data_IF_937951247482
#
_entry.id   IF_937951247482
#
_cell.length_a   1.000
_cell.length_b   1.000
_cell.length_c   1.000
_cell.angle_alpha   90.00
_cell.angle_beta   90.00
_cell.angle_gamma   90.00
#
_symmetry.space_group_name_H-M   'P 1'
#
loop_
_entity.id
_entity.type
_entity.pdbx_description
1 polymer ?
#
# COMPACT_ATOMS: atom_id res chain seq x y z
N UNK A 1 -15.75 -21.72 9.46
CA UNK A 1 -14.70 -22.24 8.77
C UNK A 1 -15.28 -23.80 8.58
N UNK A 2 -15.53 -24.55 7.49
CA UNK A 2 -16.10 -26.04 7.58
C UNK A 2 -14.29 -26.37 7.42
N UNK A 3 -13.92 -27.26 7.89
CA UNK A 3 -12.24 -27.60 8.07
C UNK A 3 -12.58 -28.35 6.70
N UNK A 4 -11.48 -28.48 6.03
CA UNK A 4 -11.23 -28.88 5.04
C UNK A 4 -10.47 -30.29 5.28
N UNK A 5 -11.21 -31.45 5.10
CA UNK A 5 -10.70 -33.08 5.78
C UNK A 5 -9.31 -33.32 4.37
N UNK A 6 -9.05 -33.01 3.92
CA UNK A 6 -8.47 -33.74 2.44
C UNK A 6 -6.72 -33.08 2.67
N UNK A 7 -6.04 -33.67 2.83
CA UNK A 7 -4.80 -33.00 2.54
C UNK A 7 -4.47 -32.36 1.06
N UNK A 8 -3.27 -31.27 1.15
CA UNK A 8 -3.45 -30.62 0.28
C UNK A 8 -2.02 -30.23 0.09
N UNK A 9 -1.10 -30.37 -0.79
CA UNK A 9 0.14 -30.17 -1.55
C UNK A 9 -0.01 -28.86 -2.43
N UNK A 10 0.77 -28.35 -2.21
CA UNK A 10 1.26 -27.05 -3.47
C UNK A 10 2.26 -27.83 -3.99
N UNK A 11 2.28 -27.35 -5.71
CA UNK A 11 2.98 -27.79 -6.21
C UNK A 11 3.73 -26.37 -7.26
N UNK A 12 4.40 -25.54 -6.56
CA UNK A 12 5.39 -24.67 -6.86
C UNK A 12 6.20 -24.74 -8.40
N UNK A 13 5.67 -24.45 -9.14
CA UNK A 13 6.76 -24.62 -10.61
C UNK A 13 7.60 -23.31 -10.87
N UNK A 14 8.89 -24.10 -10.39
CA UNK A 14 10.02 -23.25 -10.43
C UNK A 14 10.90 -23.64 -11.34
N UNK A 15 10.70 -24.54 -12.17
CA UNK A 15 11.97 -24.90 -13.20
C UNK A 15 12.05 -24.11 -14.97
N UNK A 16 11.07 -22.82 -14.69
CA UNK A 16 11.31 -22.00 -15.84
C UNK A 16 13.11 -21.22 -15.91
N UNK A 17 13.02 -21.47 -17.48
CA UNK A 17 14.74 -20.84 -17.63
C UNK A 17 14.87 -19.33 -17.94
N UNK A 18 13.73 -18.69 -17.73
CA UNK A 18 13.96 -16.95 -17.27
C UNK A 18 14.72 -16.69 -18.84
N UNK A 19 13.96 -16.97 -19.79
CA UNK A 19 14.99 -16.58 -21.31
C UNK A 19 14.78 -15.43 -21.73
N UNK A 20 13.70 -14.64 -21.10
CA UNK A 20 12.88 -13.10 -21.62
C UNK A 20 13.48 -12.16 -21.21
N UNK A 21 14.30 -12.29 -19.30
CA UNK A 21 14.59 -11.73 -18.83
C UNK A 21 16.19 -11.15 -18.83
N UNK A 22 17.10 -12.30 -19.12
CA UNK A 22 18.21 -12.20 -19.58
C UNK A 22 18.94 -12.67 -18.14
N UNK A 23 18.38 -13.14 -17.00
CA UNK A 23 18.12 -13.18 -15.49
C UNK A 23 17.47 -14.53 -14.57
N UNK A 24 17.48 -14.99 -14.10
CA UNK A 24 16.49 -15.63 -13.03
C UNK A 24 15.75 -15.15 -12.47
N UNK A 25 14.67 -14.72 -12.60
CA UNK A 25 13.52 -13.94 -12.19
C UNK A 25 13.25 -14.85 -10.74
N UNK A 26 13.17 -15.58 -10.50
CA UNK A 26 12.85 -16.32 -9.36
C UNK A 26 13.87 -15.70 -8.26
N UNK A 27 15.20 -15.56 -8.43
CA UNK A 27 15.96 -14.63 -8.35
C UNK A 27 16.20 -13.51 -7.45
N UNK A 28 15.11 -12.62 -8.13
CA UNK A 28 15.05 -11.12 -8.39
C UNK A 28 14.94 -10.93 -6.33
N UNK A 29 14.87 -9.75 -5.89
CA UNK A 29 14.91 -9.00 -4.30
C UNK A 29 13.43 -8.08 -5.05
N UNK A 30 12.81 -8.78 -3.91
CA UNK A 30 11.34 -7.81 -3.90
C UNK A 30 11.63 -7.18 -2.19
N UNK A 31 12.83 -6.36 -2.19
CA UNK A 31 13.00 -5.79 -0.54
C UNK A 31 12.91 -6.48 0.32
N UNK A 32 14.27 -7.27 0.46
CA UNK A 32 14.89 -8.55 1.12
C UNK A 32 14.49 -9.86 1.28
N UNK A 33 13.54 -10.37 0.19
CA UNK A 33 12.94 -11.50 0.33
C UNK A 33 13.04 -11.76 -1.78
N UNK A 34 13.42 -12.98 -2.15
CA UNK A 34 13.38 -13.47 -3.19
C UNK A 34 12.28 -13.65 -3.91
N UNK A 35 11.38 -13.10 -5.17
CA UNK A 35 10.31 -13.82 -5.52
C UNK A 35 9.82 -15.30 -5.37
N UNK A 36 10.88 -16.59 -5.48
CA UNK A 36 11.00 -17.10 -4.96
C UNK A 36 10.57 -17.76 -3.82
N UNK A 37 10.97 -17.03 -2.68
CA UNK A 37 10.45 -17.23 -1.07
C UNK A 37 9.78 -17.22 -0.65
N UNK A 38 8.96 -15.62 -1.62
CA UNK A 38 7.88 -15.09 -1.13
C UNK A 38 6.52 -15.92 -1.60
N UNK A 39 7.07 -16.36 -3.25
CA UNK A 39 5.94 -17.62 -3.10
C UNK A 39 6.05 -19.11 -2.78
N UNK A 40 7.26 -19.47 -1.84
CA UNK A 40 7.29 -20.07 -1.15
C UNK A 40 6.31 -19.97 0.45
N UNK A 41 6.93 -19.13 0.80
CA UNK A 41 5.99 -18.14 1.93
C UNK A 41 4.36 -18.29 2.30
N UNK A 42 4.22 -18.12 1.03
CA UNK A 42 2.58 -17.90 0.79
C UNK A 42 1.67 -19.13 0.83
N UNK A 43 2.50 -20.05 0.80
CA UNK A 43 1.80 -21.48 0.59
C UNK A 43 1.85 -22.13 2.00
N UNK A 44 3.23 -21.87 2.64
CA UNK A 44 3.75 -22.46 3.80
C UNK A 44 3.04 -21.52 5.30
N UNK A 45 2.22 -20.42 5.12
CA UNK A 45 1.74 -19.49 5.77
C UNK A 45 -0.24 -20.26 5.62
N UNK A 46 0.11 -20.44 4.97
CA UNK A 46 -1.74 -21.27 4.55
C UNK A 46 -1.96 -22.30 5.44
N UNK A 47 -2.64 -22.64 6.37
CA UNK A 47 -3.40 -23.71 7.50
C UNK A 47 -3.77 -24.35 6.89
N UNK A 48 -4.20 -24.43 5.47
CA UNK A 48 -4.67 -25.59 4.76
C UNK A 48 -3.71 -26.46 3.75
N UNK A 49 -3.00 -26.03 3.51
CA UNK A 49 -1.50 -26.97 2.99
C UNK A 49 -0.70 -27.58 3.93
N UNK A 50 -0.39 -28.79 3.50
CA UNK A 50 -0.15 -29.53 4.60
C UNK A 50 1.22 -30.17 4.67
N UNK A 51 1.88 -30.28 2.42
CA UNK A 51 3.11 -29.96 2.52
C UNK A 51 3.29 -29.42 0.99
N UNK A 52 4.67 -28.94 0.43
CA UNK A 52 4.89 -28.26 -0.21
C UNK A 52 5.65 -28.91 -1.61
N UNK A 53 5.74 -29.19 -2.64
CA UNK A 53 6.04 -29.84 -3.58
C UNK A 53 7.02 -28.74 -4.54
N UNK A 54 8.28 -28.53 -4.73
CA UNK A 54 9.30 -27.58 -5.59
C UNK A 54 9.73 -28.44 -7.07
N UNK A 55 9.34 -28.26 -7.83
CA UNK A 55 9.80 -28.55 -8.90
C UNK A 55 10.84 -27.60 -9.49
N UNK A 56 11.49 -28.05 -9.49
CA UNK A 56 13.33 -27.06 -9.99
C UNK A 56 13.53 -27.45 -11.07
N UNK A 57 14.93 -26.49 -12.01
CA UNK A 57 14.78 -26.89 -12.92
C UNK A 57 16.85 -27.01 -13.04
N UNK A 58 17.35 -26.40 -13.86
CA UNK A 58 18.91 -26.29 -13.35
C UNK A 58 19.43 -25.01 -12.30
N UNK A 59 17.89 -24.42 -11.91
CA UNK A 59 18.44 -23.75 -10.42
C UNK A 59 18.54 -24.42 -9.19
N UNK A 60 18.16 -25.50 -9.55
CA UNK A 60 18.06 -26.64 -8.60
C UNK A 60 18.55 -26.30 -7.09
N UNK A 61 20.18 -25.72 -6.92
CA UNK A 61 20.51 -25.35 -5.63
C UNK A 61 19.96 -24.43 -5.19
N UNK A 62 19.69 -23.47 -5.70
CA UNK A 62 18.53 -21.97 -5.61
C UNK A 62 17.72 -22.48 -4.92
N UNK A 63 16.68 -23.37 -5.51
CA UNK A 63 15.16 -23.69 -4.94
C UNK A 63 15.65 -24.04 -3.73
N UNK A 64 16.63 -25.31 -2.91
CA UNK A 64 17.22 -25.59 -1.95
C UNK A 64 17.30 -24.80 -0.72
N UNK A 65 17.87 -23.17 -1.36
CA UNK A 65 18.73 -22.58 -0.41
C UNK A 65 16.74 -21.87 0.12
N UNK A 66 16.63 -21.50 -1.03
CA UNK A 66 14.94 -20.59 -0.94
C UNK A 66 14.18 -21.43 0.19
N UNK A 67 14.05 -22.60 0.09
CA UNK A 67 13.36 -23.72 0.94
C UNK A 67 13.83 -24.21 2.62
N UNK A 68 15.19 -23.73 2.43
CA UNK A 68 15.73 -24.19 3.65
C UNK A 68 15.13 -23.72 5.33
N UNK A 69 14.46 -23.32 5.43
CA UNK A 69 13.60 -22.20 6.41
C UNK A 69 12.54 -22.91 6.24
N UNK A 70 11.91 -23.32 5.32
CA UNK A 70 10.24 -23.45 4.95
C UNK A 70 10.20 -24.63 6.29
N UNK A 71 9.11 -24.41 7.44
CA UNK A 71 8.28 -25.29 8.36
C UNK A 71 7.94 -26.21 8.04
N UNK A 72 7.25 -26.58 6.85
CA UNK A 72 6.45 -27.55 6.44
C UNK A 72 6.83 -28.58 5.43
N UNK A 73 6.69 -30.02 5.74
CA UNK A 73 7.56 -30.96 4.64
C UNK A 73 7.48 -30.10 3.10
N UNK A 74 8.66 -30.01 2.76
CA UNK A 74 8.97 -30.03 1.20
C UNK A 74 10.38 -30.82 0.52
N UNK A 75 8.95 -31.32 -0.57
CA UNK A 75 9.78 -32.32 -1.42
C UNK A 75 10.30 -31.35 -2.90
N UNK A 76 11.46 -31.51 -3.62
CA UNK A 76 12.37 -30.56 -4.12
C UNK A 76 12.30 -32.49 -5.33
N UNK A 77 11.50 -32.00 -6.81
CA UNK A 77 11.80 -32.86 -7.84
C UNK A 77 12.23 -32.07 -9.15
N UNK A 78 12.50 -32.68 -10.43
CA UNK A 78 13.30 -32.14 -11.47
C UNK A 78 11.88 -32.01 -12.16
N UNK A 79 11.91 -30.17 -12.58
CA UNK A 79 11.06 -30.52 -14.11
C UNK A 79 11.17 -30.92 -14.94
N UNK A 80 9.75 -30.94 -15.99
CA UNK A 80 10.45 -31.57 -17.29
C UNK A 80 10.50 -30.49 -18.87
N UNK A 81 10.68 -30.78 -19.89
CA UNK A 81 11.24 -29.70 -20.61
C UNK A 81 9.98 -28.81 -21.09
N UNK A 82 8.89 -29.10 -20.86
CA UNK A 82 8.15 -27.60 -20.69
C UNK A 82 7.18 -27.72 -19.34
N UNK A 83 5.94 -26.37 -19.30
CA UNK A 83 5.59 -26.28 -17.90
C UNK A 83 4.70 -27.67 -17.74
N UNK A 84 3.88 -28.07 -18.58
CA UNK A 84 2.99 -29.32 -18.27
C UNK A 84 3.11 -30.50 -17.93
N UNK A 85 4.60 -30.90 -18.43
CA UNK A 85 5.42 -32.04 -17.84
C UNK A 85 6.00 -31.46 -16.08
N UNK A 86 6.52 -30.23 -16.22
CA UNK A 86 7.10 -29.64 -14.72
C UNK A 86 5.71 -29.99 -13.96
N UNK A 87 4.89 -29.18 -13.80
CA UNK A 87 3.52 -29.25 -13.17
C UNK A 87 3.15 -30.79 -12.94
N UNK A 88 3.07 -31.70 -14.04
CA UNK A 88 2.77 -33.59 -13.79
C UNK A 88 3.89 -33.62 -12.81
N UNK A 89 5.08 -33.66 -13.32
CA UNK A 89 6.16 -34.34 -12.11
C UNK A 89 6.19 -34.10 -10.81
N UNK A 90 5.75 -32.45 -10.81
CA UNK A 90 5.38 -32.02 -9.11
C UNK A 90 3.93 -32.54 -8.69
N UNK A 91 3.09 -32.64 -9.42
CA UNK A 91 1.49 -33.62 -9.09
C UNK A 91 2.07 -35.26 -8.49
N UNK A 92 2.49 -35.62 -9.48
CA UNK A 92 3.00 -37.00 -9.63
C UNK A 92 3.87 -37.32 -7.79
N UNK A 93 4.58 -36.48 -7.91
CA UNK A 93 5.61 -36.36 -6.26
C UNK A 93 4.30 -35.84 -5.21
N UNK A 94 3.54 -35.22 -5.01
CA UNK A 94 2.33 -34.83 -4.36
C UNK A 94 1.64 -36.15 -3.63
N UNK A 95 2.02 -36.08 -2.06
CA UNK A 95 0.90 -37.29 -1.22
C UNK A 95 -0.32 -36.35 -1.15
N UNK A 96 -0.71 -35.45 -1.05
CA UNK A 96 -2.28 -34.93 -0.53
C UNK A 96 -3.26 -35.54 -2.23
N UNK A 97 -4.54 -35.32 -1.29
CA UNK A 97 -5.53 -35.55 -2.20
C UNK A 97 -6.29 -34.16 -3.13
N UNK A 98 -5.72 -33.36 -2.62
CA UNK A 98 -5.66 -32.32 -2.94
C UNK A 98 -4.27 -31.53 -3.83
N UNK A 99 -4.25 -30.94 -4.95
CA UNK A 99 -3.18 -30.19 -5.59
C UNK A 99 -3.67 -28.78 -5.41
N UNK A 100 -2.65 -27.67 -5.68
CA UNK A 100 -2.83 -26.52 -5.85
C UNK A 100 -1.29 -26.54 -6.65
N UNK A 101 -1.83 -26.15 -7.96
CA UNK A 101 -0.53 -26.30 -8.90
C UNK A 101 -0.38 -24.55 -8.52
N UNK A 102 0.78 -24.41 -8.96
CA UNK A 102 1.14 -22.77 -9.08
C UNK A 102 2.48 -22.44 -9.37
N UNK A 103 2.46 -21.26 -10.22
CA UNK A 103 3.82 -21.08 -10.66
C UNK A 103 4.21 -19.87 -10.42
N UNK A 104 5.66 -20.29 -9.45
CA UNK A 104 6.34 -19.22 -8.60
C UNK A 104 6.76 -18.23 -9.07
N UNK A 105 6.79 -17.66 -10.05
CA UNK A 105 6.82 -16.36 -10.75
C UNK A 105 5.58 -15.46 -10.61
N UNK A 106 4.60 -15.87 -9.18
CA UNK A 106 3.30 -14.95 -9.17
C UNK A 106 3.75 -14.63 -7.45
N UNK A 107 4.36 -14.15 -7.00
CA UNK A 107 4.80 -13.96 -5.67
C UNK A 107 4.12 -12.96 -4.79
N UNK A 108 3.06 -12.68 -5.08
CA UNK A 108 1.77 -11.93 -4.41
C UNK A 108 0.49 -12.50 -4.03
N UNK A 109 0.43 -13.85 -4.23
CA UNK A 109 -0.71 -14.38 -4.30
C UNK A 109 -0.84 -14.23 -2.50
N UNK A 110 -2.34 -13.70 -2.58
CA UNK A 110 -3.11 -13.83 -0.84
C UNK A 110 -3.48 -15.18 -0.78
N UNK A 111 -3.00 -15.09 1.00
CA UNK A 111 -3.93 -16.20 1.42
C UNK A 111 -5.70 -16.43 1.14
N UNK A 112 -5.99 -15.50 0.96
CA UNK A 112 -7.52 -15.09 0.51
C UNK A 112 -7.60 -16.29 -0.84
N UNK A 113 -7.40 -15.73 -2.11
CA UNK A 113 -7.25 -16.12 -3.46
C UNK A 113 -6.58 -18.20 -3.24
N UNK A 114 -5.89 -18.19 -2.17
CA UNK A 114 -5.16 -19.74 -2.41
C UNK A 114 -6.41 -20.15 -1.67
N UNK A 115 -6.73 -19.84 0.00
CA UNK A 115 -7.94 -20.60 0.49
C UNK A 115 -9.22 -20.76 -0.69
N UNK A 116 -9.57 -20.17 -1.04
CA UNK A 116 -11.17 -19.85 -2.26
C UNK A 116 -10.89 -20.87 -3.25
N UNK A 117 -9.56 -21.31 -3.91
CA UNK A 117 -9.59 -21.94 -5.02
C UNK A 117 -9.37 -23.48 -4.26
N UNK A 118 -8.99 -23.26 -3.05
CA UNK A 118 -9.06 -25.31 -2.55
C UNK A 118 -10.01 -25.59 -2.00
N UNK A 119 -11.04 -24.14 -1.35
CA UNK A 119 -12.15 -24.68 -1.23
C UNK A 119 -13.38 -24.95 -2.27
N UNK A 120 -13.17 -24.87 -3.26
CA UNK A 120 -13.62 -24.64 -4.40
C UNK A 120 -13.87 -25.78 -4.93
N UNK A 121 -12.14 -26.16 -5.34
CA UNK A 121 -11.81 -27.56 -5.74
C UNK A 121 -12.15 -28.56 -5.08
N UNK A 122 -11.95 -28.86 -3.72
CA UNK A 122 -12.49 -29.60 -2.59
C UNK A 122 -14.22 -29.75 -3.13
N UNK A 123 -14.65 -29.66 -3.13
CA UNK A 123 -16.26 -28.99 -3.89
C UNK A 123 -16.73 -29.82 -4.91
N UNK A 124 -16.13 -29.07 -5.92
CA UNK A 124 -16.31 -29.39 -7.56
C UNK A 124 -15.04 -30.44 -8.10
N UNK A 125 -13.67 -30.79 -7.79
CA UNK A 125 -13.09 -31.38 -8.05
C UNK A 125 -11.74 -30.28 -8.52
N UNK A 126 -12.13 -29.16 -9.51
CA UNK A 126 -10.90 -28.19 -9.96
C UNK A 126 -11.67 -26.95 -9.76
N UNK A 127 -11.03 -25.97 -9.81
CA UNK A 127 -11.24 -24.23 -9.61
C UNK A 127 -9.71 -23.89 -9.32
N UNK A 128 -9.84 -22.88 -10.02
CA UNK A 128 -8.66 -21.58 -10.25
C UNK A 128 -9.20 -19.92 -9.97
N UNK A 129 -8.47 -19.30 -9.93
CA UNK A 129 -8.39 -18.23 -9.05
C UNK A 129 -8.59 -16.98 -11.01
N UNK A 130 -9.41 -16.37 -10.83
CA UNK A 130 -9.68 -15.58 -12.07
C UNK A 130 -10.32 -13.99 -12.00
N UNK A 131 -9.61 -13.09 -12.91
CA UNK A 131 -9.78 -11.35 -12.93
C UNK A 131 -10.61 -11.48 -13.86
N UNK A 132 -11.92 -10.57 -14.15
CA UNK A 132 -12.23 -9.86 -15.21
C UNK A 132 -11.59 -9.48 -15.80
N UNK A 133 -11.38 -9.33 -17.52
CA UNK A 133 -10.43 -8.70 -18.34
C UNK A 133 -10.46 -7.16 -18.29
N UNK A 134 -9.72 -6.37 -18.59
CA UNK A 134 -9.71 -5.17 -18.36
C UNK A 134 -9.97 -4.64 -19.73
N UNK A 135 -9.07 -5.17 -20.51
CA UNK A 135 -8.68 -4.31 -22.03
C UNK A 135 -9.62 -5.17 -22.83
N UNK A 136 -10.12 -4.43 -23.89
CA UNK A 136 -10.86 -5.02 -25.56
C UNK A 136 -9.76 -6.14 -25.86
N UNK A 137 -10.09 -7.03 -25.87
CA UNK A 137 -9.03 -8.31 -26.67
C UNK A 137 -9.81 -8.52 -27.88
N UNK A 138 -9.23 -8.28 -29.08
CA UNK A 138 -9.15 -8.76 -30.30
C UNK A 138 -8.54 -9.90 -30.44
N UNK A 139 -9.95 -10.50 -31.14
CA UNK A 139 -8.69 -11.59 -32.39
C UNK A 139 -8.42 -11.68 -33.30
N UNK A 140 -7.24 -11.96 -34.04
CA UNK A 140 -7.07 -11.26 -35.13
C UNK A 140 -5.86 -12.96 -35.96
N UNK A 141 -5.81 -12.96 -37.25
CA UNK A 141 -5.26 -13.74 -37.76
C UNK A 141 -3.61 -14.06 -36.79
N UNK A 142 -3.33 -14.88 -37.19
CA UNK A 142 -2.02 -15.89 -36.36
C UNK A 142 -0.70 -14.91 -36.75
N UNK A 143 0.09 -14.52 -36.38
CA UNK A 143 1.19 -13.90 -37.08
C UNK A 143 2.50 -15.01 -36.45
N UNK A 144 3.49 -15.23 -37.08
CA UNK A 144 4.65 -15.55 -37.22
C UNK A 144 5.31 -15.62 -35.56
N UNK A 145 5.33 -14.42 -35.00
CA UNK A 145 6.03 -14.20 -34.18
C UNK A 145 5.27 -13.29 -33.10
N UNK A 146 6.42 -13.34 -32.03
CA UNK A 146 5.49 -12.41 -30.64
C UNK A 146 5.22 -11.26 -30.02
N UNK A 147 5.31 -10.63 -31.67
CA UNK A 147 4.60 -8.99 -31.69
C UNK A 147 3.70 -8.97 -32.46
N UNK A 148 2.83 -8.38 -32.60
CA UNK A 148 1.83 -7.77 -33.35
C UNK A 148 2.60 -7.42 -34.72
N UNK A 149 1.90 -8.55 -35.92
CA UNK A 149 2.18 -8.33 -37.53
C UNK A 149 1.69 -6.92 -37.95
N UNK A 150 3.05 -6.68 -39.04
CA UNK A 150 2.69 -5.13 -39.35
C UNK A 150 1.28 -4.79 -40.14
N UNK A 151 0.44 -6.07 -40.58
CA UNK A 151 -0.64 -6.12 -40.91
C UNK A 151 -1.56 -7.14 -40.61
N UNK A 152 -1.59 -7.38 -39.47
CA UNK A 152 -2.42 -8.02 -38.30
C UNK A 152 -4.03 -7.57 -38.50
N UNK A 153 -4.76 -8.24 -39.56
CA UNK A 153 -6.37 -8.14 -39.54
C UNK A 153 -7.14 -8.69 -37.76
N UNK A 154 -7.67 -7.86 -37.64
CA UNK A 154 -8.59 -8.42 -36.89
C UNK A 154 -9.78 -8.55 -37.23
N UNK A 155 -10.57 -10.33 -36.89
CA UNK A 155 -11.73 -10.63 -37.59
C UNK A 155 -12.86 -10.75 -36.62
N UNK A 156 -12.29 -10.72 -35.12
CA UNK A 156 -13.90 -10.74 -34.14
C UNK A 156 -12.47 -9.96 -32.88
N UNK A 157 -14.30 -9.23 -32.06
CA UNK A 157 -14.30 -9.19 -30.52
C UNK A 157 -14.56 -9.57 -29.89
N UNK A 158 -14.39 -10.10 -29.05
CA UNK A 158 -15.07 -11.29 -28.16
C UNK A 158 -15.88 -10.33 -26.90
N UNK A 159 -16.92 -10.64 -26.39
CA UNK A 159 -17.36 -10.09 -25.29
C UNK A 159 -16.76 -10.10 -24.01
N UNK A 160 -16.33 -9.07 -23.95
CA UNK A 160 -15.63 -8.77 -22.58
C UNK A 160 -16.18 -9.77 -21.33
N UNK A 161 -17.69 -8.95 -21.02
CA UNK A 161 -18.03 -9.59 -20.23
C UNK A 161 -18.02 -11.31 -19.68
N UNK A 162 -17.80 -12.08 -21.05
CA UNK A 162 -17.57 -13.42 -20.61
C UNK A 162 -15.76 -14.00 -20.13
N UNK A 163 -14.88 -12.50 -20.16
CA UNK A 163 -14.01 -13.01 -20.56
C UNK A 163 -12.81 -12.93 -18.98
N UNK A 164 -12.07 -13.96 -18.88
CA UNK A 164 -11.70 -13.90 -17.42
C UNK A 164 -10.10 -14.60 -17.90
N UNK A 165 -9.33 -13.47 -16.98
CA UNK A 165 -7.65 -13.87 -16.80
C UNK A 165 -7.88 -14.67 -16.01
N UNK A 166 -7.26 -16.23 -16.15
CA UNK A 166 -7.10 -17.28 -15.09
C UNK A 166 -5.44 -16.96 -14.41
N UNK A 167 -5.65 -17.15 -13.15
CA UNK A 167 -4.31 -16.99 -12.74
C UNK A 167 -4.19 -18.19 -11.93
N UNK A 168 -2.98 -18.48 -11.11
CA UNK A 168 -3.01 -19.74 -10.50
C UNK A 168 -2.94 -18.98 -8.83
N UNK A 169 -2.65 -20.35 -7.98
CA UNK A 169 -3.04 -21.43 -7.96
C UNK A 169 -4.29 -22.20 -8.62
N UNK A 170 -4.07 -23.19 -9.55
CA UNK A 170 -4.89 -23.87 -9.99
C UNK A 170 -5.15 -25.23 -9.30
N UNK A 171 -6.43 -25.48 -8.68
CA UNK A 171 -6.13 -26.11 -7.32
C UNK A 171 -7.20 -27.65 -8.02
N UNK A 172 -6.97 -28.62 -7.66
CA UNK A 172 -7.28 -30.21 -8.36
C UNK A 172 -7.60 -31.21 -7.65
N UNK A 173 -8.66 -32.05 -7.24
CA UNK A 173 -8.19 -33.34 -6.76
C UNK A 173 -7.33 -34.18 -7.51
N UNK A 174 -6.04 -34.59 -6.81
CA UNK A 174 -5.45 -35.03 -7.31
C UNK A 174 -5.81 -36.43 -7.88
N UNK A 175 -6.60 -37.36 -7.67
CA UNK A 175 -6.78 -38.48 -8.37
C UNK A 175 -7.35 -38.49 -10.54
N UNK A 176 -8.22 -37.13 -10.47
CA UNK A 176 -8.80 -36.42 -11.34
C UNK A 176 -7.71 -36.23 -12.19
N UNK A 177 -7.00 -35.49 -12.05
CA UNK A 177 -5.74 -34.44 -12.50
C UNK A 177 -5.07 -36.10 -13.04
N UNK A 178 -4.74 -36.96 -12.74
CA UNK A 178 -3.93 -37.91 -12.87
C UNK A 178 -5.02 -38.60 -14.11
N UNK A 179 -5.99 -38.93 -13.67
CA UNK A 179 -6.80 -39.70 -14.89
C UNK A 179 -6.77 -38.83 -15.72
N UNK A 180 -7.63 -37.41 -16.22
CA UNK A 180 -7.26 -36.33 -16.73
C UNK A 180 -5.86 -36.49 -17.80
N UNK A 181 -4.50 -36.50 -17.05
CA UNK A 181 -3.42 -36.89 -17.87
C UNK A 181 -3.42 -38.20 -18.61
N UNK A 182 -3.73 -39.13 -18.33
CA UNK A 182 -3.95 -40.62 -18.63
C UNK A 182 -4.98 -40.69 -20.03
N UNK A 183 -5.90 -39.62 -20.19
CA UNK A 183 -6.80 -39.64 -21.21
C UNK A 183 -6.61 -38.70 -22.40
N UNK A 184 -5.13 -37.88 -21.89
CA UNK A 184 -4.88 -36.66 -22.90
C UNK A 184 -4.25 -37.79 -23.88
N UNK A 185 -4.66 -37.67 -25.22
CA UNK A 185 -3.77 -38.22 -26.57
C UNK A 185 -2.72 -36.98 -26.71
N UNK A 186 -2.11 -37.41 -27.73
CA UNK A 186 -0.44 -36.65 -28.44
C UNK A 186 -0.83 -35.71 -29.13
N UNK A 187 -2.36 -34.79 -29.35
CA UNK A 187 -3.11 -34.33 -30.36
C UNK A 187 -3.64 -33.36 -29.32
N UNK A 188 -4.41 -33.79 -28.08
CA UNK A 188 -5.21 -32.90 -27.68
C UNK A 188 -3.99 -32.11 -26.51
N UNK A 189 -2.62 -33.27 -26.43
CA UNK A 189 -1.59 -32.53 -25.36
C UNK A 189 -0.84 -31.49 -25.93
N UNK A 190 -0.76 -31.13 -26.86
CA UNK A 190 -0.17 -30.08 -28.01
C UNK A 190 -1.29 -28.52 -27.72
N UNK A 191 -2.48 -29.15 -27.54
CA UNK A 191 -3.44 -27.64 -26.82
C UNK A 191 -3.44 -27.01 -25.50
N UNK A 192 -2.48 -28.26 -24.56
CA UNK A 192 -2.98 -27.61 -23.11
C UNK A 192 -1.66 -26.61 -23.21
N UNK A 193 -2.66 -25.47 -22.50
CA UNK A 193 -1.92 -24.09 -22.61
C UNK A 193 -1.56 -24.03 -20.64
N UNK A 194 -2.36 -24.27 -19.82
CA UNK A 194 -2.53 -24.39 -18.42
C UNK A 194 -2.58 -25.63 -18.19
N UNK A 195 -3.33 -25.42 -16.22
CA UNK A 195 -3.51 -26.93 -16.54
C UNK A 195 -5.00 -27.32 -16.00
N UNK A 196 -5.92 -25.95 -16.28
CA UNK A 196 -7.74 -26.26 -16.25
C UNK A 196 -7.41 -26.58 -17.69
N UNK A 197 -7.02 -26.73 -18.56
CA UNK A 197 -7.02 -26.69 -20.14
C UNK A 197 -6.97 -28.47 -20.19
N UNK A 198 -6.30 -28.86 -19.15
CA UNK A 198 -6.06 -30.35 -19.37
C UNK A 198 -7.38 -30.87 -18.94
N UNK A 199 -8.07 -30.18 -17.93
CA UNK A 199 -9.44 -30.43 -17.71
C UNK A 199 -10.68 -30.16 -18.66
N UNK A 200 -10.19 -29.09 -19.30
CA UNK A 200 -11.58 -28.90 -20.76
C UNK A 200 -11.68 -29.62 -21.08
N UNK A 201 -10.01 -30.08 -21.78
CA UNK A 201 -9.89 -31.18 -23.03
C UNK A 201 -10.43 -32.62 -22.90
N UNK A 202 -10.52 -32.82 -21.40
CA UNK A 202 -11.35 -34.36 -20.81
C UNK A 202 -12.41 -34.20 -20.53
N UNK A 203 -13.32 -32.82 -20.34
CA UNK A 203 -14.56 -33.09 -20.54
C UNK A 203 -15.28 -32.66 -18.96
N UNK A 204 -14.05 -31.98 -18.44
CA UNK A 204 -14.13 -31.98 -16.60
C UNK A 204 -14.86 -30.36 -16.82
N UNK A 205 -15.04 -29.74 -15.70
CA UNK A 205 -15.40 -28.95 -15.52
C UNK A 205 -14.71 -27.88 -14.49
N UNK A 206 -13.89 -27.00 -14.41
CA UNK A 206 -13.31 -26.41 -13.75
C UNK A 206 -14.11 -24.46 -13.12
N UNK A 207 -14.63 -24.73 -11.66
CA UNK A 207 -14.94 -23.72 -11.45
C UNK A 207 -13.80 -22.67 -11.35
N UNK A 208 -14.45 -21.10 -11.75
CA UNK A 208 -13.69 -19.60 -11.37
C UNK A 208 -14.04 -19.60 -10.15
N UNK A 209 -13.08 -19.04 -9.34
CA UNK A 209 -13.03 -18.33 -8.00
C UNK A 209 -12.48 -17.22 -7.90
N UNK A 210 -12.68 -16.11 -7.15
CA UNK A 210 -12.38 -14.26 -7.14
C UNK A 210 -10.76 -14.45 -7.28
N UNK A 211 -9.92 -13.84 -8.31
CA UNK A 211 -8.68 -13.67 -7.95
C UNK A 211 -8.56 -12.23 -7.74
N UNK A 212 -7.41 -11.85 -7.90
CA UNK A 212 -6.55 -10.39 -7.02
C UNK A 212 -5.75 -10.12 -8.33
N UNK A 213 -5.66 -8.83 -8.87
CA UNK A 213 -5.01 -8.14 -9.98
C UNK A 213 -3.27 -8.16 -9.10
N UNK A 214 -3.25 -8.39 -8.18
CA UNK A 214 -2.33 -8.13 -7.25
C UNK A 214 -1.60 -9.10 -7.73
N UNK A 215 -2.05 -10.62 -7.36
CA UNK A 215 -1.67 -11.47 -8.09
C UNK A 215 -1.36 -11.85 -9.25
N UNK A 216 -0.26 -10.94 -9.99
CA UNK A 216 0.07 -10.85 -11.71
C UNK A 216 1.33 -11.77 -11.70
N UNK A 217 1.38 -12.22 -12.96
CA UNK A 217 3.00 -13.52 -12.94
C UNK A 217 4.17 -11.98 -13.72
N UNK A 218 5.45 -12.45 -12.71
CA UNK A 218 6.49 -11.83 -13.49
C UNK A 218 6.74 -12.80 -14.15
N UNK A 219 6.62 -12.07 -15.96
CA UNK A 219 7.21 -12.43 -17.00
C UNK A 219 8.12 -11.56 -17.62
N UNK A 220 8.20 -10.30 -17.65
CA UNK A 220 8.99 -9.35 -18.01
C UNK A 220 9.64 -8.55 -17.09
N UNK A 221 10.55 -7.72 -17.59
CA UNK A 221 11.06 -6.68 -16.62
C UNK A 221 10.32 -5.49 -16.17
N UNK A 222 9.46 -5.47 -16.93
CA UNK A 222 8.14 -4.41 -17.25
C UNK A 222 7.47 -4.91 -15.58
N UNK A 223 7.34 -6.01 -15.57
CA UNK A 223 6.36 -6.78 -14.46
C UNK A 223 7.00 -6.49 -13.11
N UNK A 224 8.50 -6.41 -13.00
CA UNK A 224 8.80 -6.50 -11.66
C UNK A 224 8.25 -5.52 -10.95
N UNK A 225 8.42 -5.15 -9.54
CA UNK A 225 7.99 -4.03 -9.10
C UNK A 225 9.09 -3.20 -9.16
N UNK A 226 8.80 -2.04 -10.12
CA UNK A 226 9.93 -0.94 -9.76
C UNK A 226 9.98 -0.55 -8.19
N UNK A 227 11.12 -0.82 -8.09
CA UNK A 227 11.76 -0.23 -6.72
C UNK A 227 10.88 1.11 -6.03
N UNK A 228 9.72 0.96 -5.68
CA UNK A 228 9.01 1.98 -4.86
C UNK A 228 9.76 2.46 -4.80
N UNK A 229 10.09 3.61 -5.60
CA UNK A 229 10.27 4.93 -5.18
C UNK A 229 9.81 4.77 -3.53
N UNK A 230 9.89 4.34 -2.69
CA UNK A 230 9.99 4.95 -1.44
C UNK A 230 9.44 6.68 -1.25
N UNK A 231 8.47 7.06 -1.17
CA UNK A 231 8.50 8.35 -1.51
C UNK A 231 8.92 8.51 -0.04
N UNK A 232 10.19 9.03 -0.43
CA UNK A 232 10.88 9.53 0.99
C UNK A 232 9.89 10.88 1.49
N UNK A 233 8.92 10.34 2.37
CA UNK A 233 8.26 11.14 3.07
C UNK A 233 9.29 12.08 3.89
N UNK A 234 9.77 12.68 3.44
CA UNK A 234 10.67 13.57 4.43
C UNK A 234 9.98 14.48 5.30
N UNK A 235 10.46 14.23 6.60
CA UNK A 235 9.83 15.20 7.75
C UNK A 235 10.18 16.02 7.90
N UNK A 236 10.11 17.21 7.97
CA UNK A 236 10.12 18.17 8.08
C UNK A 236 10.03 19.12 9.35
N UNK A 237 10.45 19.91 10.08
CA UNK A 237 10.29 20.88 11.16
C UNK A 237 10.47 21.86 11.39
N UNK A 238 9.38 22.87 11.67
CA UNK A 238 9.73 24.41 11.86
C UNK A 238 9.64 24.78 12.89
N UNK A 239 9.74 25.83 13.43
CA UNK A 239 9.54 26.12 14.46
C UNK A 239 8.89 28.09 14.42
N UNK A 240 8.18 28.44 15.13
CA UNK A 240 7.51 29.87 14.64
C UNK A 240 7.51 30.34 15.95
N UNK A 241 7.66 31.58 16.31
CA UNK A 241 7.72 32.86 17.48
C UNK A 241 6.79 34.02 17.31
N UNK A 242 6.05 34.27 18.03
CA UNK A 242 5.54 35.27 17.65
C UNK A 242 5.59 36.04 19.30
N UNK A 243 4.95 37.15 19.69
CA UNK A 243 4.90 38.30 20.54
C UNK A 243 4.47 39.22 20.27
N UNK A 244 3.11 39.68 21.52
CA UNK A 244 2.32 40.94 21.91
C UNK A 244 2.04 41.60 22.72
N UNK A 245 2.24 42.93 22.97
CA UNK A 245 1.73 43.86 23.76
C UNK A 245 0.72 43.75 24.40
N UNK A 246 0.30 43.14 25.83
CA UNK A 246 -0.77 43.88 26.71
C UNK A 246 -1.36 45.39 26.54
N UNK A 247 -2.19 45.49 26.21
CA UNK A 247 -2.94 47.25 26.11
C UNK A 247 -4.42 46.40 26.71
N UNK A 248 -4.80 47.65 27.38
CA UNK A 248 -6.16 48.57 27.76
C UNK A 248 -7.03 48.19 26.88
N UNK A 249 -8.34 48.04 26.51
CA UNK A 249 -9.42 48.10 25.75
C UNK A 249 -9.33 47.27 24.70
N UNK A 250 -8.75 46.23 24.49
CA UNK A 250 -8.87 45.51 23.61
C UNK A 250 -9.36 43.87 24.43
N UNK A 251 -9.84 42.86 23.66
CA UNK A 251 -10.21 41.61 23.62
C UNK A 251 -8.87 40.72 23.54
N UNK A 252 -8.59 40.15 24.61
CA UNK A 252 -7.45 38.79 24.94
C UNK A 252 -8.03 37.62 24.19
N UNK A 253 -7.34 37.62 22.78
CA UNK A 253 -7.80 36.21 21.94
C UNK A 253 -6.54 35.63 21.66
N UNK A 254 -6.70 33.95 22.33
CA UNK A 254 -5.72 33.05 21.68
C UNK A 254 -6.01 31.67 21.62
N UNK A 255 -5.36 31.57 20.33
CA UNK A 255 -5.99 29.98 19.53
C UNK A 255 -7.39 30.40 19.32
N UNK A 256 -8.01 31.74 18.74
CA UNK A 256 -9.41 32.00 18.48
C UNK A 256 -10.46 31.89 19.50
N UNK A 257 -9.96 31.74 21.17
CA UNK A 257 -10.69 31.83 22.32
C UNK A 257 -10.26 33.45 22.76
N UNK A 258 -11.56 33.65 22.74
CA UNK A 258 -11.70 35.05 24.03
C UNK A 258 -11.61 34.57 25.21
N UNK A 259 -9.85 35.05 25.94
CA UNK A 259 -10.09 35.05 27.55
C UNK A 259 -10.50 36.00 28.53
N UNK A 260 -11.24 36.16 29.27
CA UNK A 260 -11.66 37.11 29.84
C UNK A 260 -10.47 37.15 30.76
N UNK A 261 -10.43 39.30 30.42
CA UNK A 261 -8.97 39.55 30.79
C UNK A 261 -9.09 41.47 30.71
N UNK A 262 -8.64 41.68 31.68
CA UNK A 262 -8.63 43.30 31.68
C UNK A 262 -7.97 43.79 30.33
N UNK A 263 -7.15 43.08 29.80
CA UNK A 263 -6.25 43.65 28.79
C UNK A 263 -6.56 43.02 27.49
N UNK A 264 -5.89 43.09 26.23
CA UNK A 264 -6.06 42.13 25.16
C UNK A 264 -4.66 42.34 24.53
N UNK A 265 -4.29 42.18 23.49
CA UNK A 265 -3.40 41.94 22.78
C UNK A 265 -3.12 42.81 21.38
N UNK A 266 -2.20 44.11 21.58
CA UNK A 266 -1.96 44.81 20.40
C UNK A 266 -1.24 44.05 19.07
N UNK A 267 -2.29 44.50 17.91
CA UNK A 267 -1.75 43.92 16.81
C UNK A 267 -2.96 44.07 15.78
N UNK A 268 -2.58 44.21 14.27
CA UNK A 268 -3.02 44.53 13.02
C UNK A 268 -4.45 43.83 13.16
N UNK A 269 -4.65 42.50 13.07
CA UNK A 269 -5.04 41.66 13.60
C UNK A 269 -5.82 41.63 14.48
N UNK A 270 -6.37 40.65 15.09
CA UNK A 270 -7.18 40.02 16.40
C UNK A 270 -5.66 40.04 17.40
N UNK A 271 -5.00 39.71 17.11
CA UNK A 271 -3.60 39.97 17.52
C UNK A 271 -3.63 38.17 18.24
N UNK A 272 -3.82 37.55 17.55
CA UNK A 272 -3.90 35.97 18.15
C UNK A 272 -2.28 35.46 17.99
N UNK A 273 -1.48 35.64 18.84
CA UNK A 273 -0.07 35.19 19.37
C UNK A 273 0.25 33.66 18.92
N UNK A 274 -0.54 32.91 19.06
CA UNK A 274 -0.96 31.83 19.37
C UNK A 274 -0.53 31.11 17.87
N UNK A 275 -1.58 31.56 17.46
CA UNK A 275 -2.75 31.01 16.14
C UNK A 275 -1.10 31.48 14.46
N UNK A 276 -0.43 32.72 15.28
CA UNK A 276 0.52 33.76 14.10
C UNK A 276 1.85 32.49 14.68
N UNK A 277 2.15 32.19 15.51
CA UNK A 277 3.13 30.95 16.05
C UNK A 277 3.08 29.78 15.31
N UNK A 278 1.79 29.37 15.47
CA UNK A 278 2.00 27.62 14.33
C UNK A 278 2.07 28.08 13.24
N UNK A 279 1.41 29.36 12.59
CA UNK A 279 0.88 29.27 11.49
C UNK A 279 2.64 29.68 10.68
N UNK A 280 3.47 30.50 11.35
CA UNK A 280 4.87 30.59 11.09
C UNK A 280 5.87 29.07 11.46
N UNK A 281 5.76 28.02 12.09
CA UNK A 281 6.36 27.09 12.50
C UNK A 281 5.90 26.42 10.67
N UNK A 282 4.39 26.05 10.76
CA UNK A 282 4.13 25.55 9.56
C UNK A 282 4.82 25.96 8.25
N UNK A 283 4.46 27.13 7.90
CA UNK A 283 5.10 27.93 6.76
C UNK A 283 6.51 27.97 6.58
N UNK A 284 7.42 27.86 8.12
CA UNK A 284 8.89 27.51 8.06
C UNK A 284 9.55 26.17 7.78
N UNK A 285 8.53 25.51 8.33
CA UNK A 285 9.17 23.71 7.96
C UNK A 285 8.66 23.43 6.50
N UNK A 286 7.79 24.05 5.63
CA UNK A 286 7.60 24.02 4.53
C UNK A 286 8.61 24.94 3.41
N UNK A 287 9.83 25.58 3.81
CA UNK A 287 10.18 26.97 3.27
C UNK A 287 9.47 27.97 2.40
N UNK A 288 8.52 28.16 2.83
CA UNK A 288 7.40 29.04 2.44
C UNK A 288 7.25 30.64 3.28
N UNK A 289 8.71 30.66 3.76
CA UNK A 289 8.85 31.97 4.68
C UNK A 289 7.76 32.44 5.87
N UNK A 290 7.07 33.29 6.29
CA UNK A 290 6.29 33.87 7.84
C UNK A 290 4.87 34.08 6.96
N UNK A 291 3.84 34.44 8.07
CA UNK A 291 2.92 35.26 7.81
C UNK A 291 2.75 36.50 7.18
N UNK A 292 3.84 37.56 7.10
CA UNK A 292 3.88 38.83 6.60
C UNK A 292 4.20 38.97 5.65
N UNK A 293 5.09 37.73 5.25
CA UNK A 293 4.98 37.35 2.94
C UNK A 293 3.84 37.17 2.60
N UNK A 294 2.62 36.28 3.42
CA UNK A 294 1.33 35.57 2.58
C UNK A 294 0.17 36.59 3.04
N UNK A 295 0.57 36.92 4.17
CA UNK A 295 -0.80 38.72 4.52
C UNK A 295 -0.03 39.45 5.40
N UNK A 296 0.19 40.27 3.97
CA UNK A 296 1.00 41.80 4.18
C UNK A 296 -0.16 42.66 5.34
N UNK A 297 0.64 42.92 6.38
CA UNK A 297 0.12 44.08 7.50
C UNK A 297 -0.38 45.20 6.90
N UNK A 298 0.05 45.75 5.48
CA UNK A 298 -0.04 46.71 5.06
C UNK A 298 -1.43 46.77 3.93
N UNK A 299 -1.98 45.69 3.71
CA UNK A 299 -3.09 45.36 2.82
C UNK A 299 -4.25 45.32 3.84
N UNK A 300 -5.16 46.51 3.70
CA UNK A 300 -6.58 46.49 4.20
C UNK A 300 -7.47 45.12 4.34
N UNK A 301 -7.35 44.37 3.31
CA UNK A 301 -8.21 42.97 3.13
C UNK A 301 -7.77 42.51 4.72
N UNK A 302 -6.62 42.43 5.32
CA UNK A 302 -6.36 41.81 6.39
C UNK A 302 -6.66 42.57 7.78
N UNK A 303 -7.15 43.56 7.85
CA UNK A 303 -7.47 44.50 8.82
C UNK A 303 -8.05 44.09 9.71
N UNK A 304 -8.11 43.60 11.12
CA UNK A 304 -9.24 42.92 11.82
C UNK A 304 -9.05 41.27 11.46
N UNK A 305 -8.20 40.99 10.54
CA UNK A 305 -8.90 39.59 10.86
C UNK A 305 -8.67 38.52 11.59
N UNK A 306 -9.92 37.72 11.54
CA UNK A 306 -9.62 36.44 11.90
C UNK A 306 -8.37 35.39 12.11
N UNK A 307 -7.22 35.17 12.77
CA UNK A 307 -6.05 34.29 12.79
C UNK A 307 -6.46 32.57 12.35
N UNK A 308 -7.67 32.54 13.12
CA UNK A 308 -7.81 30.97 12.60
C UNK A 308 -8.27 31.10 11.13
N UNK A 309 -8.91 32.26 10.50
CA UNK A 309 -9.25 32.17 9.03
C UNK A 309 -7.80 31.91 7.94
N UNK A 310 -6.90 33.04 8.67
CA UNK A 310 -5.63 33.04 8.53
C UNK A 310 -5.15 31.66 8.34
N UNK A 311 -4.83 31.23 9.41
CA UNK A 311 -4.65 29.42 9.75
C UNK A 311 -5.18 28.14 9.07
N UNK A 312 -6.41 28.44 8.25
CA UNK A 312 -6.88 27.49 7.08
C UNK A 312 -6.24 28.35 5.81
N UNK A 313 -6.61 29.30 5.51
CA UNK A 313 -5.45 29.48 4.16
C UNK A 313 -4.04 28.87 4.01
N UNK A 314 -3.35 29.01 5.23
CA UNK A 314 -1.87 28.44 5.50
C UNK A 314 -2.41 26.75 5.40
N UNK A 315 -3.25 26.21 5.69
CA UNK A 315 -3.38 25.10 5.41
C UNK A 315 -3.13 24.11 4.01
N UNK A 316 -4.42 25.34 3.59
CA UNK A 316 -4.08 24.93 1.65
C UNK A 316 -2.92 25.46 1.37
N UNK A 317 -2.22 26.70 1.68
CA UNK A 317 -0.86 27.19 1.00
C UNK A 317 -0.06 26.13 1.20
N UNK A 318 0.17 25.06 2.50
CA UNK A 318 1.05 23.97 2.74
C UNK A 318 0.22 22.41 1.29
N UNK A 319 -0.98 22.12 1.63
CA UNK A 319 -1.64 21.31 0.80
C UNK A 319 -1.17 21.61 -0.59
N UNK A 320 -1.41 22.60 -1.34
CA UNK A 320 -1.01 22.64 -2.45
C UNK A 320 0.30 22.96 -2.80
N UNK A 321 1.74 22.82 -1.98
CA UNK A 321 3.12 22.78 -1.98
C UNK A 321 3.06 21.01 -2.08
N UNK A 322 2.15 20.04 -1.40
CA UNK A 322 2.54 18.73 -1.75
C UNK A 322 2.92 18.63 0.11
N UNK A 323 2.36 18.85 0.84
CA UNK A 323 3.31 18.96 2.10
C UNK A 323 1.73 18.54 2.87
N UNK A 324 1.59 17.81 3.95
CA UNK A 324 0.81 17.73 5.04
C UNK A 324 1.70 17.95 6.71
N UNK A 325 0.53 18.17 7.56
CA UNK A 325 0.60 18.39 9.01
C UNK A 325 0.73 17.33 9.64
N UNK A 326 2.31 16.48 10.22
CA UNK A 326 1.35 15.16 11.22
C UNK A 326 0.85 15.67 13.08
N UNK A 327 2.20 17.14 13.13
CA UNK A 327 1.64 17.49 14.42
C UNK A 327 1.83 19.04 14.81
N UNK A 328 1.45 19.31 15.83
CA UNK A 328 1.66 20.90 16.32
C UNK A 328 2.14 20.73 17.54
N UNK A 329 2.55 21.55 18.15
CA UNK A 329 3.35 21.66 19.79
C UNK A 329 3.67 23.01 20.01
N UNK A 330 2.17 23.42 20.50
CA UNK A 330 2.78 24.96 20.85
C UNK A 330 2.91 25.52 22.74
N UNK A 331 3.49 26.56 23.01
CA UNK A 331 3.78 26.84 24.21
C UNK A 331 3.20 28.45 24.84
N UNK A 332 2.82 28.69 25.11
CA UNK A 332 1.96 30.16 25.39
C UNK A 332 2.96 30.36 26.98
N UNK A 333 3.18 31.66 26.91
CA UNK A 333 4.40 32.10 27.79
C UNK A 333 3.57 33.67 28.37
N UNK A 334 2.82 33.41 29.54
CA UNK A 334 1.76 34.12 30.17
C UNK A 334 1.94 34.17 31.45
N UNK A 335 2.20 35.42 31.92
CA UNK A 335 2.15 35.45 33.64
C UNK A 335 0.85 35.28 33.94
N UNK A 336 -0.27 36.55 33.40
CA UNK A 336 -1.59 36.37 34.00
C UNK A 336 -1.94 36.83 32.17
N UNK A 337 -3.71 36.23 31.93
CA UNK A 337 -4.58 35.21 32.97
C UNK A 337 -4.20 33.61 33.20
N UNK A 338 -4.52 32.90 34.44
CA UNK A 338 -4.59 31.71 34.14
C UNK A 338 -5.18 30.88 32.64
N UNK A 339 -4.25 30.19 31.77
CA UNK A 339 -4.98 29.82 30.44
C UNK A 339 -5.63 28.69 30.77
N UNK A 340 -4.92 27.45 31.75
CA UNK A 340 -5.48 26.25 31.80
C UNK A 340 -6.93 25.80 31.60
N UNK A 341 -7.81 26.75 31.81
CA UNK A 341 -9.15 25.91 31.75
C UNK A 341 -9.57 26.23 29.72
N UNK A 342 -8.92 27.70 29.17
CA UNK A 342 -9.42 27.95 27.66
C UNK A 342 -8.25 26.41 26.64
N UNK A 343 -7.33 26.15 27.00
CA UNK A 343 -6.89 24.93 26.44
C UNK A 343 -7.30 24.10 25.38
N UNK A 344 -8.25 23.28 26.23
CA UNK A 344 -8.91 22.09 25.83
C UNK A 344 -9.62 22.77 24.01
N UNK A 345 -10.40 24.30 24.40
CA UNK A 345 -10.47 25.23 23.18
C UNK A 345 -9.87 25.63 22.38
N UNK A 346 -8.68 25.91 22.67
CA UNK A 346 -7.87 26.33 21.83
C UNK A 346 -6.62 25.34 21.02
N UNK A 347 -6.92 24.19 21.46
CA UNK A 347 -6.66 23.17 20.62
C UNK A 347 -7.50 22.56 19.40
N UNK A 348 -8.85 22.65 20.17
CA UNK A 348 -9.62 22.06 19.42
C UNK A 348 -10.07 23.16 18.24
N UNK A 349 -9.81 24.45 18.04
CA UNK A 349 -9.83 25.48 17.12
C UNK A 349 -8.90 25.61 16.30
N UNK A 350 -7.44 25.59 16.78
CA UNK A 350 -6.20 25.21 15.90
C UNK A 350 -6.08 23.59 15.11
N UNK A 351 -6.88 22.66 15.73
CA UNK A 351 -7.34 21.54 14.92
C UNK A 351 -7.58 21.54 14.08
N UNK A 352 -9.45 21.89 14.15
CA UNK A 352 -10.32 22.21 12.73
C UNK A 352 -9.76 23.20 12.15
N UNK A 353 -8.71 24.32 12.59
CA UNK A 353 -8.18 25.22 11.11
C UNK A 353 -7.34 24.63 10.48
N UNK A 354 -6.33 23.65 11.15
CA UNK A 354 -5.29 22.59 10.00
C UNK A 354 -6.16 21.49 9.43
N UNK A 355 -6.89 21.17 9.84
CA UNK A 355 -7.79 19.89 9.56
C UNK A 355 -7.08 18.96 10.12
N UNK A 356 -6.89 19.21 11.61
CA UNK A 356 -5.82 17.70 12.16
C UNK A 356 -7.04 17.33 12.92
N UNK A 357 -6.46 16.00 13.43
CA UNK A 357 -7.25 15.42 14.80
C UNK A 357 -6.76 16.07 15.60
N UNK A 358 -7.41 15.94 16.81
CA UNK A 358 -7.32 17.31 18.54
C UNK A 358 -5.58 16.90 19.09
N UNK A 359 -5.44 15.31 18.77
CA UNK A 359 -4.47 14.97 19.19
C UNK A 359 -3.27 14.42 18.51
N UNK A 360 -3.24 15.37 17.27
CA UNK A 360 -1.87 16.09 16.76
C UNK A 360 -2.06 17.31 17.35
N UNK A 361 -2.78 18.10 17.84
CA UNK A 361 -2.48 19.45 18.59
C UNK A 361 -2.47 19.44 19.81
N UNK A 362 -1.21 20.12 20.32
CA UNK A 362 -0.68 20.19 21.85
C UNK A 362 -0.03 21.80 22.08
N UNK A 363 -1.01 22.13 23.05
CA UNK A 363 -1.29 23.40 23.76
C UNK A 363 -0.95 23.29 25.55
N UNK A 364 0.81 24.38 25.87
CA UNK A 364 1.01 24.17 27.31
C UNK A 364 0.69 25.81 27.21
N UNK A 365 0.82 25.71 28.66
CA UNK A 365 1.18 27.33 29.24
C UNK A 365 1.79 27.65 30.27
N UNK A 366 2.70 28.25 30.26
CA UNK A 366 4.03 28.56 31.13
C UNK A 366 4.17 30.30 31.77
N UNK A 367 4.36 30.50 33.03
CA UNK A 367 4.42 31.67 33.55
C UNK A 367 6.40 31.95 33.32
N UNK A 368 6.67 32.88 33.54
CA UNK A 368 8.52 32.62 33.49
C UNK A 368 8.90 33.55 34.89
N UNK A 369 7.95 33.41 35.74
CA UNK A 369 8.38 33.61 37.54
C UNK A 369 8.71 35.01 37.53
N UNK A 370 8.21 35.93 36.86
CA UNK A 370 8.29 37.42 36.73
C UNK A 370 9.28 37.65 36.22
N UNK A 371 10.39 37.01 35.36
CA UNK A 371 10.93 37.40 34.92
C UNK A 371 10.82 37.69 33.23
N UNK A 372 11.42 39.11 32.28
CA UNK A 372 11.53 39.07 31.61
C UNK A 372 9.63 39.60 31.25
N UNK A 373 9.81 40.40 29.86
CA UNK A 373 8.38 41.32 29.66
C UNK A 373 7.33 40.33 30.14
N UNK A 374 7.05 39.33 29.63
CA UNK A 374 6.15 38.39 29.75
C UNK A 374 6.49 38.27 31.42
N UNK A 375 7.15 37.69 32.10
CA UNK A 375 6.48 37.45 33.50
C UNK A 375 6.44 38.71 34.22
N UNK A 376 6.74 40.32 33.60
CA UNK A 376 6.32 41.23 34.10
C UNK A 376 4.64 41.48 33.65
N UNK A 377 3.96 41.11 32.64
CA UNK A 377 2.54 40.97 32.31
C UNK A 377 2.73 42.12 31.56
N UNK A 378 4.31 42.38 30.86
CA UNK A 378 4.03 43.30 29.53
C UNK A 378 3.35 42.68 28.60
N UNK A 379 3.65 42.00 27.85
CA UNK A 379 2.94 41.18 27.07
C UNK A 379 2.94 39.63 26.94
N UNK A 380 2.26 39.25 26.27
CA UNK A 380 2.65 37.16 25.58
C UNK A 380 3.41 37.25 25.03
N UNK A 381 4.24 35.82 24.57
CA UNK A 381 4.82 35.23 23.50
C UNK A 381 4.08 33.72 23.54
N UNK A 382 4.19 33.46 21.98
CA UNK A 382 4.07 32.14 21.85
C UNK A 382 5.45 31.33 21.07
N UNK A 383 5.53 30.03 21.18
CA UNK A 383 6.49 29.44 20.66
C UNK A 383 5.74 28.19 20.13
N UNK A 384 5.81 27.72 18.71
CA UNK A 384 5.27 26.68 18.13
C UNK A 384 5.99 25.71 17.28
N UNK A 385 6.22 24.40 17.43
CA UNK A 385 6.87 23.51 16.67
C UNK A 385 5.87 22.65 15.82
N UNK A 386 6.02 22.74 14.51
CA UNK A 386 5.36 21.80 13.37
C UNK A 386 5.90 20.62 12.86
N UNK A 387 5.47 19.39 12.73
CA UNK A 387 6.07 18.64 12.44
C UNK A 387 5.21 18.34 10.48
N UNK A 388 6.25 18.47 9.79
CA UNK A 388 4.95 18.27 7.99
C UNK A 388 5.79 17.01 7.65
N UNK A 389 5.15 16.39 6.56
CA UNK A 389 5.86 15.55 5.67
C UNK A 389 4.98 15.65 4.39
N UNK A 390 6.24 15.33 3.50
CA UNK A 390 5.44 15.43 1.62
C UNK A 390 4.79 14.50 1.61
N UNK A 391 3.68 15.40 0.57
CA UNK A 391 2.50 13.88 0.50
C UNK A 391 3.13 13.14 -0.39
#
# INVERSE_FOLDING_TARGET
MKKLEKRVSAVLVAAGSSTRMGFDKLSFDLGGETVLHRSIRAFEQDPLVTEIVLVAGKNRAFVEQQAADCTKPVQIVTGGTTRAESAKNGVLAAAGELVAVHDAARPFVSQAVITAALEAAAQCGAAAPAVPVKDTIKAAARGSGKTVPDACLVYTTPDRSTLYAVQTPQCFDRAEYLAALEELDAEKARLVTDDCSLFELTGRAVQLTQGDYANYKITTREDLPRPEQKEEHKMRIGHGYDVHRLVEGRKLILGGVEVPFEKGLLGHSDADVLAHAVMDAVLGAAALGDIGQHFPDNDPAYSGADSLKLARCVAEILKEHGFRIENIDATLLCQRPKLAPYIPAMRQNLADAFGLPVDAVSVKATTEEHLGFTGEGLGIAAHAVALIETL
#
